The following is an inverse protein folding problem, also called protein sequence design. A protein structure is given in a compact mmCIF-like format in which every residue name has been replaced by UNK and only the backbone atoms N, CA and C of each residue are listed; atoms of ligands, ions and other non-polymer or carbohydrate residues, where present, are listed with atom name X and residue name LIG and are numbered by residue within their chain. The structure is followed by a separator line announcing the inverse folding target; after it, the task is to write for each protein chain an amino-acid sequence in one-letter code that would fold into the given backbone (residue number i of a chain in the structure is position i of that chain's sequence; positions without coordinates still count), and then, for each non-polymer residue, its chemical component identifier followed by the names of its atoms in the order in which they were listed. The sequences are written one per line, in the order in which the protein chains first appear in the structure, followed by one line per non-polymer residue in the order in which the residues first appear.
data_IF_553632500579
#
_entry.id   IF_553632500579
#
_cell.length_a   1.000
_cell.length_b   1.000
_cell.length_c   1.000
_cell.angle_alpha   90.00
_cell.angle_beta   90.00
_cell.angle_gamma   90.00
#
_symmetry.space_group_name_H-M   'P 1'
#
loop_
_entity.id
_entity.type
_entity.pdbx_description
1 polymer ?
#
# COMPACT_ATOMS: atom_id res chain seq x y z
N UNK A 1 42.49 39.49 37.25
CA UNK A 1 41.33 39.59 37.17
C UNK A 1 40.34 39.73 35.64
N UNK A 2 41.47 39.20 34.64
CA UNK A 2 40.86 38.88 33.17
C UNK A 2 40.55 37.54 32.73
N UNK A 3 40.18 36.75 33.51
CA UNK A 3 40.00 35.61 33.02
C UNK A 3 38.48 35.04 33.47
N UNK A 4 37.99 35.94 34.25
CA UNK A 4 35.91 35.72 34.10
C UNK A 4 35.26 36.23 33.15
N UNK A 5 35.98 37.30 32.53
CA UNK A 5 34.45 37.76 31.22
C UNK A 5 34.68 37.08 29.60
N UNK A 6 35.68 36.20 29.79
CA UNK A 6 35.50 35.77 28.51
C UNK A 6 34.62 34.15 28.32
N UNK A 7 34.08 33.44 29.46
CA UNK A 7 33.38 32.49 29.98
C UNK A 7 31.97 32.77 29.44
N UNK A 8 31.77 33.72 30.29
CA UNK A 8 30.27 34.28 30.00
C UNK A 8 29.44 34.43 28.87
N UNK A 9 30.35 34.36 27.70
CA UNK A 9 29.60 34.92 26.26
C UNK A 9 29.02 32.87 25.46
N UNK A 10 29.51 31.80 26.57
CA UNK A 10 30.08 31.06 25.37
C UNK A 10 28.66 29.82 25.69
N UNK A 11 27.80 30.18 27.02
CA UNK A 11 26.58 29.63 27.17
C UNK A 11 25.08 30.40 26.93
N UNK A 12 24.71 29.77 26.04
CA UNK A 12 23.83 30.19 26.02
C UNK A 12 22.10 29.83 26.12
N UNK A 13 21.03 29.79 27.21
CA UNK A 13 19.77 29.03 27.43
C UNK A 13 19.69 28.55 26.50
N UNK A 14 19.06 29.29 25.30
CA UNK A 14 18.29 29.01 24.54
C UNK A 14 18.93 28.41 23.34
N UNK A 15 20.35 27.84 23.39
CA UNK A 15 21.09 27.32 22.61
C UNK A 15 20.54 25.50 23.60
N UNK A 16 21.02 25.82 24.61
CA UNK A 16 20.85 24.63 25.33
C UNK A 16 18.71 23.93 24.89
N UNK A 17 18.10 25.10 24.94
CA UNK A 17 16.62 24.36 24.54
C UNK A 17 16.98 23.75 22.95
N UNK A 18 16.99 24.15 22.33
CA UNK A 18 17.22 23.59 20.70
C UNK A 18 18.14 22.49 20.76
N UNK A 19 18.88 22.64 21.78
CA UNK A 19 19.97 21.53 21.57
C UNK A 19 19.37 20.39 22.14
N UNK A 20 18.68 20.12 23.02
CA UNK A 20 17.70 19.30 23.54
C UNK A 20 16.60 18.85 22.66
N UNK A 21 15.54 19.60 22.13
CA UNK A 21 14.82 20.06 20.91
C UNK A 21 15.56 19.20 19.55
N UNK A 22 16.49 18.97 19.59
CA UNK A 22 16.83 18.32 18.41
C UNK A 22 17.16 16.59 18.95
N UNK A 23 17.89 16.27 20.08
CA UNK A 23 17.91 15.26 21.00
C UNK A 23 17.93 15.41 22.38
N UNK A 24 17.12 14.69 23.16
CA UNK A 24 16.99 14.88 24.53
C UNK A 24 18.07 14.61 25.26
N UNK A 25 18.58 15.49 26.10
CA UNK A 25 19.93 15.54 27.08
C UNK A 25 21.04 16.04 26.55
N UNK A 26 20.93 16.65 25.24
CA UNK A 26 22.44 17.50 24.41
C UNK A 26 22.27 19.08 25.13
N UNK A 27 21.22 19.39 25.28
CA UNK A 27 21.48 20.86 26.07
C UNK A 27 21.84 21.27 27.65
N UNK A 28 21.60 19.88 28.24
CA UNK A 28 21.84 19.18 29.42
C UNK A 28 23.47 18.81 29.34
N UNK A 29 24.23 18.52 28.80
CA UNK A 29 25.57 18.46 28.17
C UNK A 29 25.73 19.71 27.59
N UNK A 30 25.45 20.48 26.93
CA UNK A 30 26.13 21.84 26.95
C UNK A 30 25.85 22.52 28.06
N UNK A 31 25.08 22.53 29.03
CA UNK A 31 25.51 23.53 30.46
C UNK A 31 26.12 22.83 31.43
N UNK A 32 26.89 22.42 30.87
CA UNK A 32 27.67 20.88 32.14
C UNK A 32 27.23 20.29 32.96
N UNK A 33 26.01 20.03 32.56
CA UNK A 33 25.22 18.69 33.64
C UNK A 33 24.74 17.79 32.65
N UNK A 34 26.24 16.87 33.26
CA UNK A 34 26.22 15.49 32.15
C UNK A 34 25.18 14.25 32.27
N UNK A 35 25.21 14.21 34.18
CA UNK A 35 24.20 13.52 34.74
C UNK A 35 22.39 13.68 34.62
N UNK A 36 22.39 14.91 33.60
CA UNK A 36 20.83 14.96 33.20
C UNK A 36 21.12 14.91 31.89
N UNK A 37 22.17 15.01 31.29
CA UNK A 37 22.24 14.88 29.65
C UNK A 37 22.29 13.13 29.51
N UNK A 38 22.93 12.43 30.06
CA UNK A 38 22.54 10.65 30.30
C UNK A 38 21.44 10.64 30.60
N UNK A 39 21.08 11.11 31.67
CA UNK A 39 19.19 10.76 32.07
C UNK A 39 18.32 10.68 31.19
N UNK A 40 18.19 12.42 30.22
CA UNK A 40 17.66 12.09 28.93
C UNK A 40 17.90 11.63 27.74
N UNK A 41 19.22 10.99 27.88
CA UNK A 41 19.58 10.74 26.20
C UNK A 41 19.45 9.00 26.33
N UNK A 42 19.95 8.41 27.79
CA UNK A 42 19.79 6.70 27.80
C UNK A 42 18.51 6.46 27.19
N UNK A 43 17.14 7.03 27.55
CA UNK A 43 16.00 6.43 27.13
C UNK A 43 15.74 5.93 26.04
N UNK A 44 16.20 6.55 25.21
CA UNK A 44 15.87 7.42 23.53
C UNK A 44 16.68 6.23 22.95
N UNK A 45 18.28 6.62 23.16
CA UNK A 45 19.34 5.82 22.96
C UNK A 45 19.02 3.96 23.07
N UNK A 46 18.52 3.62 23.90
CA UNK A 46 17.76 2.02 24.31
C UNK A 46 16.62 2.01 23.09
N UNK A 47 15.40 2.93 22.99
CA UNK A 47 14.36 2.23 22.21
C UNK A 47 15.00 2.45 21.11
N UNK A 48 15.96 3.39 20.37
CA UNK A 48 16.64 3.14 18.89
C UNK A 48 17.31 1.93 18.93
N UNK A 49 18.06 1.66 20.07
CA UNK A 49 19.58 -0.05 19.86
C UNK A 49 17.99 -1.09 19.46
N UNK A 50 16.97 -0.94 20.97
CA UNK A 50 15.85 -2.32 20.70
C UNK A 50 15.14 -2.27 19.32
N UNK A 51 14.78 -0.90 18.62
CA UNK A 51 14.21 -0.82 17.71
C UNK A 51 14.92 -1.58 16.30
N UNK A 52 16.15 -1.19 16.26
CA UNK A 52 17.05 -1.23 15.11
C UNK A 52 17.50 -3.15 15.30
N UNK A 53 17.77 -3.75 16.35
CA UNK A 53 17.91 -5.09 16.98
C UNK A 53 16.56 -5.51 16.20
N UNK A 54 15.37 -5.22 16.27
CA UNK A 54 14.59 -5.59 16.16
C UNK A 54 14.15 -6.01 14.04
N UNK A 55 14.47 -4.68 13.92
CA UNK A 55 13.99 -4.51 12.49
C UNK A 55 15.25 -5.73 11.98
N UNK A 56 16.36 -5.77 12.58
CA UNK A 56 17.64 -6.23 11.63
C UNK A 56 17.59 -8.43 12.68
N UNK A 57 16.66 -8.69 13.09
CA UNK A 57 16.43 -9.81 13.69
C UNK A 57 15.50 -10.64 13.52
N UNK A 58 14.16 -9.73 12.93
CA UNK A 58 13.38 -10.80 12.85
C UNK A 58 12.16 -11.11 11.45
N UNK A 59 13.30 -10.27 10.11
CA UNK A 59 12.76 -10.64 8.93
C UNK A 59 12.09 -9.89 8.45
N UNK A 60 12.15 -9.42 6.86
CA UNK A 60 11.49 -8.47 6.65
C UNK A 60 9.64 -8.70 6.62
N UNK A 61 9.36 -9.79 6.06
CA UNK A 61 7.84 -10.09 6.38
C UNK A 61 7.58 -10.21 7.53
N UNK A 62 7.84 -10.08 9.04
CA UNK A 62 7.62 -10.16 10.24
C UNK A 62 6.78 -8.66 10.47
N UNK A 63 8.33 -8.11 10.29
CA UNK A 63 8.48 -6.50 10.57
C UNK A 63 6.93 -5.87 9.91
N UNK A 64 6.52 -6.44 8.61
CA UNK A 64 5.60 -5.55 7.90
C UNK A 64 4.06 -5.70 8.24
N UNK A 65 4.39 -7.38 8.48
CA UNK A 65 3.06 -8.08 9.49
C UNK A 65 2.53 -7.13 11.12
N UNK A 66 3.63 -6.58 11.50
CA UNK A 66 3.76 -6.07 12.56
C UNK A 66 3.12 -4.75 12.31
N UNK A 67 3.29 -4.09 11.65
CA UNK A 67 2.95 -2.89 11.06
C UNK A 67 1.39 -3.05 10.41
N UNK A 68 0.83 -3.93 10.17
CA UNK A 68 -0.49 -4.47 9.45
C UNK A 68 -1.52 -4.40 10.68
N UNK A 69 -0.89 -4.57 12.29
CA UNK A 69 -1.52 -5.08 13.50
C UNK A 69 -2.15 -3.68 13.66
N UNK A 70 -3.49 -3.46 14.23
CA UNK A 70 -3.93 -2.32 14.74
C UNK A 70 -3.46 -2.01 16.47
N UNK A 71 -3.05 -2.91 16.89
CA UNK A 71 -2.76 -2.92 18.16
C UNK A 71 -1.16 -2.38 18.34
N UNK A 72 -0.24 -2.26 16.92
CA UNK A 72 0.55 -2.48 17.24
C UNK A 72 0.88 -0.90 16.53
N UNK A 73 0.27 0.16 16.00
CA UNK A 73 -0.12 1.04 15.13
C UNK A 73 -0.51 1.98 16.54
N UNK A 74 -1.76 1.32 17.24
CA UNK A 74 -2.13 2.11 19.12
C UNK A 74 -0.54 2.36 19.45
N UNK A 75 -0.43 1.34 19.97
CA UNK A 75 1.09 1.21 20.93
C UNK A 75 1.95 2.54 19.76
N UNK A 76 2.13 2.21 19.12
CA UNK A 76 3.17 3.38 18.50
C UNK A 76 2.52 4.89 18.47
N UNK A 77 1.32 5.27 17.82
CA UNK A 77 0.42 6.51 18.72
C UNK A 77 0.92 6.65 20.22
N UNK A 78 0.44 5.81 20.99
CA UNK A 78 1.03 6.04 22.28
C UNK A 78 2.08 6.46 22.83
N UNK A 79 2.86 5.76 22.40
CA UNK A 79 4.54 5.99 22.20
C UNK A 79 4.98 7.76 21.94
N UNK A 80 4.44 7.75 21.00
CA UNK A 80 4.66 9.19 20.09
C UNK A 80 4.85 10.07 20.97
N UNK A 81 3.15 10.54 21.75
CA UNK A 81 2.35 10.83 22.38
C UNK A 81 3.55 10.88 24.02
N UNK A 82 3.99 10.02 23.88
CA UNK A 82 4.91 9.61 25.98
C UNK A 82 6.54 10.26 25.00
N UNK A 83 6.33 10.48 23.85
CA UNK A 83 7.89 11.00 23.70
C UNK A 83 7.70 12.37 23.45
N UNK A 84 6.81 13.07 22.69
CA UNK A 84 6.33 14.48 22.87
C UNK A 84 6.59 14.80 23.98
N UNK A 85 5.46 14.42 25.08
CA UNK A 85 5.87 15.18 26.16
C UNK A 85 7.07 14.77 27.43
N UNK A 86 7.89 13.58 27.54
CA UNK A 86 9.53 13.32 27.32
C UNK A 86 10.36 14.72 26.58
N UNK A 87 10.12 14.92 25.34
CA UNK A 87 10.67 16.24 24.85
C UNK A 87 11.03 17.16 25.11
N UNK A 88 9.27 17.49 25.69
CA UNK A 88 9.06 18.60 26.06
C UNK A 88 10.12 19.08 27.54
N UNK A 89 9.96 18.07 28.58
CA UNK A 89 10.47 17.92 29.85
C UNK A 89 11.72 17.78 29.52
N UNK A 90 12.67 17.50 28.34
CA UNK A 90 13.46 17.84 28.29
C UNK A 90 14.05 19.18 27.64
N UNK A 91 13.41 19.91 26.60
CA UNK A 91 13.68 21.18 26.61
C UNK A 91 13.60 22.13 27.16
N UNK A 92 12.74 21.77 28.54
CA UNK A 92 12.69 22.82 29.55
C UNK A 92 13.27 23.02 30.62
N UNK A 93 13.62 21.33 30.57
CA UNK A 93 14.88 21.32 32.02
C UNK A 93 16.22 21.94 31.30
N UNK A 94 16.56 21.53 30.26
CA UNK A 94 17.76 22.02 29.32
C UNK A 94 18.09 23.86 29.29
N UNK A 95 17.09 24.52 29.03
CA UNK A 95 16.66 25.85 29.08
C UNK A 95 16.61 26.58 31.00
N UNK A 96 16.14 25.60 31.76
CA UNK A 96 16.26 26.16 33.35
C UNK A 96 17.32 25.66 33.80
N UNK A 97 18.09 24.62 33.32
CA UNK A 97 19.96 24.43 33.77
C UNK A 97 20.58 25.17 33.31
N UNK A 98 20.72 26.07 32.12
CA UNK A 98 21.47 26.58 31.41
C UNK A 98 21.20 27.90 31.98
N UNK A 99 19.66 28.38 32.41
CA UNK A 99 19.72 29.65 32.64
C UNK A 99 20.27 29.92 34.45
N UNK A 100 20.38 29.03 35.25
CA UNK A 100 20.24 28.68 36.72
C UNK A 100 21.93 28.59 36.62
N UNK A 101 22.88 28.29 35.90
CA UNK A 101 24.08 28.17 35.83
C UNK A 101 24.66 29.62 35.18
N UNK A 102 23.95 30.34 34.04
CA UNK A 102 24.25 31.17 33.28
C UNK A 102 23.18 32.41 33.28
N UNK A 103 23.01 33.04 34.08
CA UNK A 103 22.11 33.81 34.33
C UNK A 103 22.32 35.23 33.13
N UNK A 104 20.92 35.52 32.25
CA UNK A 104 21.00 36.60 31.64
C UNK A 104 20.73 38.18 31.98
N UNK A 105 21.67 38.76 31.51
CA UNK A 105 21.73 40.10 32.33
C UNK A 105 20.82 41.29 31.94
N UNK A 106 19.74 40.80 30.97
CA UNK A 106 18.64 42.31 30.33
C UNK A 106 17.21 41.65 30.33
N UNK A 107 16.51 42.34 30.59
CA UNK A 107 14.84 42.04 30.02
C UNK A 107 14.53 41.79 28.83
N UNK A 108 15.27 42.19 27.58
CA UNK A 108 15.10 42.33 26.67
C UNK A 108 16.16 40.85 26.12
N UNK A 109 16.82 40.44 26.51
CA UNK A 109 17.29 38.78 26.33
C UNK A 109 16.76 37.91 26.76
N UNK A 110 15.95 38.10 28.30
CA UNK A 110 14.82 37.16 28.60
C UNK A 110 13.39 37.05 27.85
N UNK A 111 13.09 38.06 27.34
CA UNK A 111 12.24 37.91 26.69
C UNK A 111 12.09 37.11 24.88
N UNK A 112 13.31 37.65 24.32
CA UNK A 112 13.84 36.92 23.49
C UNK A 112 14.05 35.56 23.61
N UNK A 113 14.70 35.09 24.56
CA UNK A 113 14.98 33.65 25.40
C UNK A 113 13.65 32.93 25.70
N UNK A 114 12.71 33.77 25.70
CA UNK A 114 11.37 32.80 26.52
C UNK A 114 11.03 32.67 24.96
N UNK A 115 10.38 33.60 24.32
CA UNK A 115 10.19 33.21 22.37
C UNK A 115 10.69 32.57 22.14
N UNK A 116 11.99 32.27 22.01
CA UNK A 116 13.02 31.30 21.20
C UNK A 116 12.36 29.66 22.11
N UNK A 117 12.42 30.07 23.51
CA UNK A 117 11.83 28.66 24.09
C UNK A 117 10.63 27.83 23.65
N UNK A 118 9.63 29.35 22.80
CA UNK A 118 8.50 28.77 22.96
C UNK A 118 8.69 27.89 21.43
N UNK A 119 9.02 28.63 20.35
CA UNK A 119 9.13 28.08 18.98
C UNK A 119 9.67 26.73 19.23
N UNK A 120 10.58 26.46 20.03
CA UNK A 120 10.90 25.39 20.10
C UNK A 120 10.57 24.22 20.59
N UNK A 121 9.44 24.96 21.33
CA UNK A 121 8.19 23.87 22.24
C UNK A 121 7.06 23.46 21.12
N UNK A 122 7.02 24.95 20.57
CA UNK A 122 5.55 24.68 19.01
C UNK A 122 6.01 23.56 18.21
N UNK A 123 7.48 23.88 17.83
CA UNK A 123 8.44 22.40 16.76
C UNK A 123 8.07 21.49 17.07
N UNK A 124 8.31 21.36 18.51
CA UNK A 124 8.78 19.69 18.99
C UNK A 124 7.03 19.14 18.53
N UNK A 125 5.54 19.76 18.93
CA UNK A 125 4.31 20.01 19.28
C UNK A 125 3.97 19.50 17.35
N UNK A 126 4.78 20.15 16.96
CA UNK A 126 4.22 19.99 14.95
C UNK A 126 4.93 19.00 14.49
N UNK A 127 6.11 18.66 14.75
CA UNK A 127 6.78 17.31 14.44
C UNK A 127 5.85 16.14 14.76
N UNK A 128 5.75 15.96 16.00
CA UNK A 128 5.15 14.72 17.16
C UNK A 128 3.52 14.76 16.11
N UNK A 129 2.97 15.72 16.24
CA UNK A 129 1.45 16.15 15.69
C UNK A 129 1.26 15.23 14.41
N UNK A 130 2.56 15.73 13.32
CA UNK A 130 2.52 15.30 11.94
C UNK A 130 2.78 13.98 12.13
N UNK A 131 3.71 13.53 12.76
CA UNK A 131 3.93 11.87 12.55
C UNK A 131 2.95 10.99 13.37
N UNK A 132 1.96 11.71 14.53
CA UNK A 132 0.87 11.33 14.86
C UNK A 132 -0.48 11.53 14.03
N UNK A 133 -0.28 12.31 13.41
CA UNK A 133 -1.60 12.34 11.86
C UNK A 133 -1.39 11.41 11.01
N UNK A 134 -0.14 10.95 10.59
CA UNK A 134 0.21 10.11 9.66
C UNK A 134 0.00 8.56 10.36
N UNK A 135 0.07 8.40 11.63
CA UNK A 135 0.32 7.10 12.05
C UNK A 135 -1.21 7.15 12.49
N UNK A 136 -2.21 7.89 12.58
CA UNK A 136 -3.58 7.64 12.65
C UNK A 136 -3.91 7.34 11.40
N UNK A 137 -3.51 8.31 10.01
CA UNK A 137 -3.97 8.43 9.03
C UNK A 137 -4.01 6.48 8.52
N UNK A 138 -2.47 6.00 8.35
CA UNK A 138 -2.09 4.22 8.74
C UNK A 138 -3.12 3.82 9.58
N UNK A 139 -3.30 3.93 10.99
CA UNK A 139 -4.21 2.75 11.63
C UNK A 139 -5.72 3.21 10.69
N UNK A 140 -6.42 4.20 10.68
CA UNK A 140 -7.21 4.27 10.10
C UNK A 140 -8.23 3.36 8.83
N UNK A 141 -6.67 3.56 8.06
CA UNK A 141 -6.87 2.98 6.41
C UNK A 141 -6.52 1.05 6.83
N UNK A 142 -5.29 0.65 7.55
CA UNK A 142 -5.24 -0.44 8.25
C UNK A 142 -6.43 -1.11 8.43
N UNK A 143 -6.89 -0.14 9.55
CA UNK A 143 -8.74 -1.03 9.97
C UNK A 143 -9.67 -1.09 9.26
N UNK A 144 -10.05 -0.15 8.14
CA UNK A 144 -10.85 -0.44 7.21
C UNK A 144 -10.60 -1.58 6.18
N UNK A 145 -9.09 -1.58 5.39
CA UNK A 145 -9.17 -2.83 4.97
C UNK A 145 -9.19 -4.21 5.44
N UNK A 146 -8.87 -4.20 7.02
CA UNK A 146 -8.39 -4.96 7.44
C UNK A 146 -9.14 -5.44 8.70
N UNK A 147 -10.67 -4.59 9.06
CA UNK A 147 -11.01 -4.72 9.93
C UNK A 147 -12.23 -5.46 10.52
N UNK A 148 -12.81 -5.61 8.71
CA UNK A 148 -13.60 -6.30 8.09
C UNK A 148 -13.94 -7.43 7.70
N UNK A 149 -13.99 -8.55 9.18
CA UNK A 149 -13.97 -10.07 8.81
C UNK A 149 -15.33 -10.22 9.71
N UNK A 150 -16.20 -9.58 9.06
CA UNK A 150 -17.41 -10.21 9.62
C UNK A 150 -17.46 -11.41 8.38
N UNK A 151 -17.16 -12.24 8.51
CA UNK A 151 -18.03 -13.44 7.61
C UNK A 151 -19.13 -12.85 7.12
N UNK A 152 -19.92 -12.67 5.93
CA UNK A 152 -21.41 -12.64 5.94
C UNK A 152 -21.81 -14.04 5.90
N UNK A 153 -22.30 -14.22 7.41
CA UNK A 153 -23.16 -15.20 7.38
C UNK A 153 -24.02 -15.11 5.77
N UNK A 154 -23.86 -16.31 4.65
CA UNK A 154 -24.61 -16.33 3.73
C UNK A 154 -26.08 -15.98 4.07
N UNK A 155 -26.35 -14.67 3.40
CA UNK A 155 -27.80 -14.57 3.63
C UNK A 155 -28.23 -15.24 2.18
N UNK A 156 -29.56 -16.07 2.89
CA UNK A 156 -29.74 -17.43 1.91
C UNK A 156 -30.21 -16.73 0.64
N UNK A 157 -29.48 -17.33 -0.75
CA UNK A 157 -29.81 -16.50 -2.08
C UNK A 157 -31.56 -16.81 -2.16
N UNK A 158 -32.81 -16.04 -2.72
CA UNK A 158 -33.83 -15.99 -2.93
C UNK A 158 -34.22 -16.69 -4.00
N UNK A 159 -32.59 -17.15 -4.80
CA UNK A 159 -32.74 -18.16 -6.02
C UNK A 159 -32.33 -19.68 -4.96
N UNK A 160 -32.91 -20.32 -4.06
CA UNK A 160 -32.52 -21.60 -3.28
C UNK A 160 -33.33 -22.43 -5.12
N UNK A 161 -32.93 -23.00 -5.58
CA UNK A 161 -33.23 -23.88 -7.03
C UNK A 161 -34.00 -25.03 -6.34
N UNK A 162 -35.30 -25.07 -5.98
CA UNK A 162 -36.24 -25.64 -5.71
C UNK A 162 -35.82 -27.27 -6.70
N UNK A 163 -35.35 -28.43 -6.43
CA UNK A 163 -35.56 -29.81 -7.17
C UNK A 163 -37.03 -29.39 -8.40
N UNK A 164 -36.75 -28.62 -9.30
CA UNK A 164 -37.64 -28.65 -10.71
C UNK A 164 -37.43 -29.89 -10.95
N UNK A 165 -38.51 -30.28 -11.33
CA UNK A 165 -38.88 -31.88 -12.28
C UNK A 165 -37.88 -32.23 -12.84
N UNK A 166 -37.06 -33.68 -13.19
CA UNK A 166 -36.37 -34.10 -14.28
C UNK A 166 -37.24 -33.50 -15.56
N UNK A 167 -36.68 -32.91 -16.37
CA UNK A 167 -37.16 -32.36 -17.76
C UNK A 167 -37.26 -33.78 -18.65
N UNK A 168 -38.07 -34.37 -18.93
CA UNK A 168 -38.49 -34.77 -20.50
C UNK A 168 -37.58 -34.60 -21.44
N UNK A 169 -36.95 -35.88 -21.46
CA UNK A 169 -35.90 -35.72 -22.98
C UNK A 169 -36.67 -35.70 -24.65
N UNK A 170 -36.45 -34.30 -24.62
CA UNK A 170 -36.60 -33.89 -26.05
C UNK A 170 -35.73 -34.24 -27.15
N UNK A 171 -35.66 -34.76 -27.94
CA UNK A 171 -34.66 -35.45 -28.93
C UNK A 171 -33.81 -34.42 -29.03
N UNK A 172 -33.08 -34.74 -28.77
CA UNK A 172 -31.26 -33.48 -28.84
C UNK A 172 -31.13 -33.56 -30.69
N UNK A 173 -31.59 -32.02 -31.22
CA UNK A 173 -31.12 -31.72 -32.41
C UNK A 173 -29.40 -31.89 -32.15
N UNK A 174 -28.85 -32.28 -33.22
CA UNK A 174 -27.59 -32.91 -33.22
C UNK A 174 -26.82 -31.10 -32.47
N UNK A 175 -25.88 -31.27 -31.78
CA UNK A 175 -25.08 -29.82 -31.24
C UNK A 175 -25.14 -29.04 -32.31
N UNK A 176 -24.94 -27.70 -31.93
CA UNK A 176 -24.57 -26.70 -32.64
C UNK A 176 -22.99 -26.40 -32.91
N UNK A 177 -22.17 -26.15 -34.00
CA UNK A 177 -20.57 -25.95 -34.08
C UNK A 177 -19.76 -26.31 -32.79
N UNK A 178 -20.36 -25.58 -31.96
CA UNK A 178 -20.12 -25.44 -30.39
C UNK A 178 -19.85 -26.22 -29.42
N UNK A 179 -20.38 -27.83 -29.93
CA UNK A 179 -20.35 -29.01 -29.28
C UNK A 179 -19.79 -30.25 -29.80
N UNK A 180 -19.03 -29.47 -31.28
CA UNK A 180 -18.39 -30.91 -31.93
C UNK A 180 -17.03 -31.54 -31.53
N UNK A 181 -16.58 -31.13 -30.36
CA UNK A 181 -15.55 -32.03 -29.78
C UNK A 181 -15.84 -32.35 -28.11
N UNK A 182 -17.28 -31.94 -27.96
CA UNK A 182 -17.45 -32.93 -26.67
C UNK A 182 -16.98 -32.37 -25.40
N UNK A 183 -16.62 -30.54 -25.77
CA UNK A 183 -16.18 -29.47 -24.53
C UNK A 183 -17.37 -28.57 -24.60
N UNK A 184 -17.58 -27.49 -24.08
CA UNK A 184 -18.17 -26.23 -23.78
C UNK A 184 -16.78 -25.45 -23.35
N UNK A 185 -16.43 -24.28 -23.96
CA UNK A 185 -15.23 -23.30 -23.33
C UNK A 185 -15.36 -22.31 -23.70
N UNK A 186 -16.01 -21.56 -22.46
CA UNK A 186 -16.42 -20.29 -22.15
C UNK A 186 -15.48 -19.80 -21.76
N UNK A 187 -14.99 -18.37 -22.64
CA UNK A 187 -14.08 -17.45 -21.74
C UNK A 187 -14.96 -16.26 -21.10
N UNK A 188 -14.69 -15.86 -19.70
CA UNK A 188 -15.25 -15.29 -18.93
C UNK A 188 -14.54 -13.95 -18.82
N UNK A 189 -15.23 -12.78 -19.22
CA UNK A 189 -13.92 -11.53 -19.42
C UNK A 189 -14.89 -10.58 -18.23
N UNK A 190 -13.60 -9.77 -17.08
CA UNK A 190 -14.13 -8.77 -16.67
C UNK A 190 -13.34 -7.61 -16.60
N UNK A 191 -14.65 -6.42 -17.58
CA UNK A 191 -13.79 -5.20 -17.94
C UNK A 191 -13.65 -4.18 -16.59
N UNK A 192 -12.89 -3.30 -16.25
CA UNK A 192 -13.24 -2.11 -15.74
C UNK A 192 -13.23 -0.96 -16.95
N UNK A 193 -14.54 -0.79 -17.38
CA UNK A 193 -14.90 -0.02 -17.83
C UNK A 193 -16.15 1.23 -17.07
N UNK A 194 -16.24 2.39 -17.19
CA UNK A 194 -17.02 3.47 -16.32
C UNK A 194 -17.16 4.51 -16.78
N UNK A 195 -17.98 5.57 -16.81
CA UNK A 195 -17.99 7.09 -17.30
C UNK A 195 -16.93 7.97 -16.98
N UNK A 196 -16.04 7.88 -18.12
CA UNK A 196 -15.09 9.17 -18.18
C UNK A 196 -13.82 8.20 -18.08
N UNK A 197 -13.62 6.72 -18.34
CA UNK A 197 -13.04 6.22 -18.53
C UNK A 197 -12.41 5.99 -19.97
N UNK A 198 -10.70 6.31 -20.56
CA UNK A 198 -10.77 6.61 -21.81
C UNK A 198 -10.31 5.07 -22.44
N UNK A 199 -9.67 3.43 -21.45
CA UNK A 199 -9.55 2.59 -21.81
C UNK A 199 -9.84 1.64 -21.09
N UNK A 200 -10.59 0.98 -21.71
CA UNK A 200 -11.15 -0.73 -21.16
C UNK A 200 -9.93 -1.40 -20.93
N UNK A 201 -10.07 -2.30 -19.64
CA UNK A 201 -8.87 -3.01 -19.14
C UNK A 201 -9.80 -4.40 -18.55
N UNK A 202 -9.31 -5.27 -19.75
CA UNK A 202 -9.63 -6.89 -19.23
C UNK A 202 -9.09 -6.97 -17.65
N UNK A 203 -9.65 -6.96 -16.50
CA UNK A 203 -8.94 -7.10 -15.25
C UNK A 203 -8.97 -8.54 -14.61
N UNK A 204 -9.90 -9.14 -15.09
CA UNK A 204 -10.40 -10.90 -14.92
C UNK A 204 -10.56 -11.79 -15.98
N UNK A 205 -9.58 -12.38 -16.11
CA UNK A 205 -10.19 -13.54 -17.57
C UNK A 205 -10.55 -14.85 -17.22
N UNK A 206 -11.47 -15.79 -16.67
CA UNK A 206 -11.47 -17.15 -17.09
C UNK A 206 -12.37 -18.09 -17.61
N UNK A 207 -11.45 -19.14 -18.03
CA UNK A 207 -11.69 -19.82 -18.85
C UNK A 207 -12.76 -21.10 -18.11
N UNK A 208 -13.76 -21.14 -18.42
CA UNK A 208 -14.51 -22.40 -18.04
C UNK A 208 -15.09 -23.10 -19.40
N UNK A 209 -14.48 -24.51 -19.02
CA UNK A 209 -14.41 -26.09 -19.74
C UNK A 209 -15.11 -26.77 -19.29
N UNK A 210 -16.09 -26.73 -19.86
CA UNK A 210 -17.25 -28.17 -19.20
C UNK A 210 -17.51 -29.44 -20.11
N UNK A 211 -16.85 -30.41 -19.69
CA UNK A 211 -17.52 -31.64 -20.44
C UNK A 211 -18.93 -32.01 -20.69
N UNK A 212 -19.48 -32.52 -22.04
CA UNK A 212 -20.68 -32.04 -21.72
C UNK A 212 -20.99 -33.46 -21.66
N UNK A 213 -20.91 -34.79 -22.15
CA UNK A 213 -21.07 -35.71 -21.84
C UNK A 213 -21.55 -36.00 -20.41
N UNK A 214 -20.59 -35.30 -19.08
CA UNK A 214 -20.46 -35.75 -17.69
C UNK A 214 -20.82 -34.30 -17.00
N UNK A 215 -21.20 -33.35 -17.46
CA UNK A 215 -21.35 -32.26 -16.70
C UNK A 215 -20.34 -31.59 -16.09
N UNK A 216 -18.86 -32.59 -16.02
CA UNK A 216 -17.83 -31.79 -15.18
C UNK A 216 -17.32 -30.81 -15.86
N UNK A 217 -16.79 -29.54 -14.46
CA UNK A 217 -16.63 -28.31 -15.12
C UNK A 217 -14.99 -28.13 -14.24
N UNK A 218 -14.33 -27.84 -15.33
CA UNK A 218 -13.10 -26.74 -14.55
C UNK A 218 -13.13 -25.49 -14.76
N UNK A 219 -13.07 -24.54 -14.09
CA UNK A 219 -12.07 -23.31 -14.41
C UNK A 219 -10.87 -22.84 -14.46
N UNK A 220 -10.53 -21.91 -15.33
CA UNK A 220 -8.85 -21.70 -15.18
C UNK A 220 -8.88 -20.00 -14.93
N UNK A 221 -8.19 -19.62 -14.03
CA UNK A 221 -8.23 -17.94 -13.49
C UNK A 221 -7.03 -18.01 -14.63
N UNK A 222 -6.80 -16.56 -15.50
CA UNK A 222 -5.84 -16.02 -16.45
C UNK A 222 -5.28 -15.22 -15.85
N UNK A 223 -4.02 -14.87 -15.53
CA UNK A 223 -3.51 -13.74 -14.71
C UNK A 223 -3.26 -12.75 -15.88
N UNK A 224 -4.11 -11.37 -15.32
CA UNK A 224 -3.72 -10.26 -16.00
C UNK A 224 -2.73 -9.79 -16.94
N UNK A 225 -1.91 -10.08 -16.04
CA UNK A 225 -0.53 -9.50 -16.25
C UNK A 225 1.26 -10.69 -17.32
N UNK A 226 0.51 -11.73 -17.29
CA UNK A 226 0.88 -12.62 -18.61
C UNK A 226 1.34 -11.73 -19.66
N UNK A 227 2.94 -11.87 -19.69
CA UNK A 227 3.81 -11.11 -21.05
C UNK A 227 4.07 -12.05 -21.96
N UNK A 228 4.06 -11.91 -23.25
CA UNK A 228 4.69 -12.63 -24.62
C UNK A 228 3.28 -13.83 -24.56
N UNK A 229 2.14 -13.58 -24.94
CA UNK A 229 0.78 -14.56 -24.81
C UNK A 229 0.98 -14.22 -26.40
N UNK A 230 0.87 -15.72 -26.98
CA UNK A 230 1.36 -15.77 -28.13
C UNK A 230 -0.07 -15.60 -28.85
N UNK A 231 -0.15 -14.82 -30.20
CA UNK A 231 -1.22 -14.66 -31.11
C UNK A 231 -0.92 -15.31 -32.02
N UNK A 232 -1.84 -15.81 -32.80
CA UNK A 232 -2.88 -16.69 -34.01
C UNK A 232 -1.77 -16.46 -34.96
N UNK A 233 -1.57 -17.20 -36.24
CA UNK A 233 -1.02 -16.70 -37.24
C UNK A 233 -1.39 -15.64 -37.93
N UNK A 234 -0.95 -14.44 -38.15
CA UNK A 234 -1.60 -13.30 -39.16
C UNK A 234 -0.95 -12.35 -38.77
N UNK A 235 -1.57 -11.04 -39.32
CA UNK A 235 -1.00 -9.47 -39.19
C UNK A 235 -0.51 -9.06 -37.76
N UNK A 236 -1.44 -9.46 -37.14
CA UNK A 236 -0.90 -9.30 -35.94
C UNK A 236 -0.06 -10.13 -35.06
N UNK A 237 0.36 -11.42 -35.34
CA UNK A 237 1.42 -12.15 -34.60
C UNK A 237 3.01 -11.63 -35.95
N UNK A 238 2.31 -11.42 -36.98
CA UNK A 238 3.89 -10.78 -37.96
C UNK A 238 4.11 -9.60 -37.44
N UNK A 239 3.72 -8.55 -36.97
CA UNK A 239 4.04 -7.60 -36.92
C UNK A 239 4.76 -7.68 -35.09
N UNK A 240 4.89 -8.42 -34.65
CA UNK A 240 5.89 -8.97 -33.59
C UNK A 240 6.97 -9.94 -33.58
N UNK A 241 7.90 -9.64 -33.21
CA UNK A 241 9.31 -10.47 -34.15
C UNK A 241 9.39 -11.83 -32.70
N UNK A 242 8.37 -12.00 -31.96
CA UNK A 242 8.27 -13.02 -30.61
C UNK A 242 6.99 -14.02 -31.65
N UNK A 243 6.17 -13.27 -32.59
CA UNK A 243 4.81 -14.04 -33.12
C UNK A 243 3.69 -13.73 -31.86
N UNK A 244 4.00 -12.78 -30.48
CA UNK A 244 3.21 -12.99 -29.62
C UNK A 244 3.27 -11.43 -29.42
N UNK A 245 1.95 -11.55 -28.25
CA UNK A 245 1.51 -9.82 -27.77
C UNK A 245 2.71 -9.19 -26.63
N UNK A 246 4.03 -8.48 -26.58
CA UNK A 246 4.85 -7.86 -25.92
C UNK A 246 4.84 -7.31 -24.61
N UNK A 247 3.17 -7.59 -24.43
CA UNK A 247 2.70 -6.27 -23.12
C UNK A 247 1.90 -7.56 -22.69
N UNK A 248 1.58 -7.03 -21.07
CA UNK A 248 0.33 -7.74 -20.40
C UNK A 248 -1.22 -7.76 -20.77
N UNK A 249 -1.22 -8.99 -20.94
CA UNK A 249 -2.48 -9.39 -21.76
C UNK A 249 -3.74 -8.57 -21.54
N UNK A 250 -4.02 -7.56 -20.40
CA UNK A 250 -4.94 -7.16 -19.92
C UNK A 250 -4.90 -5.56 -21.05
N UNK A 251 -3.86 -5.64 -21.36
CA UNK A 251 -3.85 -4.10 -22.64
C UNK A 251 -4.32 -4.38 -23.86
N UNK A 252 -4.19 -5.41 -24.28
CA UNK A 252 -4.23 -6.36 -25.73
C UNK A 252 -5.68 -5.87 -26.10
N UNK A 253 -6.93 -5.65 -25.33
CA UNK A 253 -8.18 -5.32 -26.26
C UNK A 253 -8.01 -3.67 -26.49
N UNK A 254 -7.42 -2.57 -25.42
CA UNK A 254 -6.93 -1.90 -25.81
C UNK A 254 -6.09 -1.48 -27.04
N UNK A 255 -5.56 -2.13 -27.14
CA UNK A 255 -4.02 -2.46 -28.50
C UNK A 255 -4.89 -2.73 -29.64
N UNK A 256 -5.46 -3.73 -29.76
CA UNK A 256 -6.49 -4.38 -30.56
C UNK A 256 -7.37 -3.06 -31.29
N UNK A 257 -7.83 -2.75 -30.08
CA UNK A 257 -9.08 -1.48 -30.40
C UNK A 257 -8.31 -0.47 -31.47
N UNK A 258 -7.11 -0.34 -31.15
CA UNK A 258 -6.74 1.00 -31.37
C UNK A 258 -5.92 1.09 -33.14
N UNK A 259 -5.63 -0.41 -33.21
CA UNK A 259 -5.17 -1.19 -34.45
C UNK A 259 -5.77 -1.96 -35.36
N UNK A 260 -7.01 -1.69 -35.80
CA UNK A 260 -8.04 -1.70 -37.60
C UNK A 260 -7.00 -2.84 -38.01
N UNK A 261 -6.02 -2.81 -38.63
CA UNK A 261 -5.16 -2.95 -39.92
C UNK A 261 -4.85 -4.33 -39.55
N UNK A 262 -4.21 -4.69 -38.02
CA UNK A 262 -3.54 -5.61 -36.96
C UNK A 262 -4.98 -6.79 -36.35
N UNK A 263 -6.01 -6.51 -35.97
CA UNK A 263 -7.00 -7.23 -35.64
C UNK A 263 -8.41 -7.24 -36.18
N UNK A 264 -8.91 -8.30 -36.27
CA UNK A 264 -10.26 -8.32 -37.25
C UNK A 264 -11.86 -7.89 -35.85
N UNK A 265 -12.38 -7.19 -37.02
CA UNK A 265 -14.04 -6.97 -36.28
C UNK A 265 -14.29 -5.92 -35.84
N UNK A 266 -15.56 -5.55 -35.59
CA UNK A 266 -15.98 -3.85 -35.49
C UNK A 266 -15.17 -3.58 -33.80
N UNK A 267 -15.35 -1.97 -34.47
CA UNK A 267 -14.61 -1.61 -32.72
C UNK A 267 -15.03 -1.47 -31.49
N UNK A 268 -16.40 -2.28 -31.32
CA UNK A 268 -16.99 -2.81 -30.50
C UNK A 268 -16.59 -4.53 -29.97
N UNK A 269 -16.33 -4.94 -30.65
CA UNK A 269 -15.91 -6.15 -30.62
C UNK A 269 -14.53 -7.23 -30.81
N UNK A 270 -13.50 -5.99 -31.27
CA UNK A 270 -12.00 -6.56 -31.65
C UNK A 270 -11.33 -6.64 -30.79
N UNK A 271 -11.58 -5.92 -29.74
CA UNK A 271 -10.54 -5.90 -28.57
C UNK A 271 -11.10 -7.85 -27.82
N UNK A 272 -12.09 -8.29 -27.88
CA UNK A 272 -12.71 -9.36 -27.37
C UNK A 272 -11.93 -10.22 -28.29
N UNK A 273 -11.90 -10.21 -29.52
CA UNK A 273 -11.95 -11.18 -30.70
C UNK A 273 -10.22 -11.35 -30.45
N UNK A 274 -9.89 -10.31 -30.20
CA UNK A 274 -7.86 -10.20 -29.93
C UNK A 274 -7.65 -11.01 -28.61
N UNK A 275 -8.70 -11.08 -27.51
CA UNK A 275 -8.49 -11.63 -26.39
C UNK A 275 -8.80 -13.28 -26.74
N UNK A 276 -9.82 -13.25 -27.27
CA UNK A 276 -10.25 -14.79 -27.35
C UNK A 276 -9.40 -15.63 -28.07
N UNK A 277 -8.69 -15.29 -29.47
CA UNK A 277 -7.72 -15.90 -30.21
C UNK A 277 -6.07 -15.59 -29.24
N UNK A 278 -6.16 -14.93 -28.71
CA UNK A 278 -4.64 -15.24 -28.34
C UNK A 278 -4.92 -16.15 -26.80
N UNK A 279 -6.30 -16.20 -26.61
CA UNK A 279 -6.24 -17.53 -25.32
C UNK A 279 -6.36 -18.64 -26.02
N UNK A 280 -6.84 -18.79 -27.19
CA UNK A 280 -6.81 -20.12 -27.75
C UNK A 280 -5.49 -20.17 -28.28
N UNK A 281 -4.59 -19.63 -28.56
CA UNK A 281 -3.49 -20.21 -29.50
C UNK A 281 -2.69 -20.36 -28.20
N UNK A 282 -2.63 -19.69 -26.66
CA UNK A 282 -2.11 -20.06 -25.83
C UNK A 282 -2.41 -21.48 -24.74
N UNK A 283 -3.86 -21.74 -25.04
CA UNK A 283 -4.31 -22.89 -24.20
C UNK A 283 -4.26 -24.12 -24.84
N UNK A 284 -4.41 -23.73 -26.35
CA UNK A 284 -4.73 -25.08 -27.51
C UNK A 284 -5.83 -25.50 -27.50
N UNK A 285 -6.95 -24.66 -26.56
CA UNK A 285 -8.32 -24.93 -26.33
C UNK A 285 -9.16 -24.45 -27.61
N UNK A 286 -9.97 -24.97 -28.10
CA UNK A 286 -11.02 -24.16 -29.00
C UNK A 286 -12.36 -23.64 -28.50
N UNK A 287 -12.17 -21.95 -28.18
CA UNK A 287 -13.35 -21.42 -27.47
C UNK A 287 -14.78 -21.09 -27.79
N UNK A 288 -15.78 -21.67 -27.32
CA UNK A 288 -16.81 -21.41 -27.89
C UNK A 288 -17.65 -20.15 -28.24
N UNK A 289 -17.23 -19.66 -26.87
CA UNK A 289 -18.16 -18.41 -26.78
C UNK A 289 -17.56 -17.77 -25.80
N UNK A 290 -17.83 -16.24 -25.47
CA UNK A 290 -17.42 -15.38 -24.72
C UNK A 290 -18.66 -14.58 -23.87
N UNK A 291 -18.01 -14.36 -22.94
CA UNK A 291 -18.97 -13.63 -21.92
C UNK A 291 -18.44 -12.23 -20.98
N UNK A 292 -18.51 -11.27 -21.07
CA UNK A 292 -18.36 -10.18 -20.83
C UNK A 292 -19.41 -8.99 -19.41
#
# INVERSE_FOLDING_TARGET
MASRVTSAARHSAVLAAWLSFLWPGLGQGWAGAWRRALFFALPIVLLAIGAFVLINTQGRARIVGLFLQPQVLLGLLALNVGILAYRLVAIVDAYHTSRLRWPSAGRLQRATAGTLLGVALIGALGMHAGIGYLGFKTYDTVTAVFGSTSTPTPEPSPYSLAPGATPTPIPTPAPPNWAADGRLNILLIGADAGPGRWSLRTDSMNLLSVEISTGRAALFGIPRNLFNVPLPPGPAADAFTCGCFPDLINSLYTYAVAHPELFRGSDDVRGYIALQEALQEMTGLHIDGQMV
#
